data_IF_728806617289
#
_entry.id   IF_728806617289
#
_cell.length_a   1.000
_cell.length_b   1.000
_cell.length_c   1.000
_cell.angle_alpha   90.00
_cell.angle_beta   90.00
_cell.angle_gamma   90.00
#
_symmetry.space_group_name_H-M   'P 1'
#
loop_
_entity.id
_entity.type
_entity.pdbx_description
1 polymer ?
#
# COMPACT_ATOMS: atom_id res chain seq x y z
N UNK A 1 -101.56 -90.83 29.13
CA UNK A 1 -99.89 -90.52 29.53
C UNK A 1 -99.34 -92.08 28.44
N UNK A 2 -98.80 -91.07 27.50
CA UNK A 2 -97.92 -92.54 26.46
C UNK A 2 -96.41 -91.93 25.85
N UNK A 3 -95.78 -92.90 26.27
CA UNK A 3 -94.37 -92.74 26.37
C UNK A 3 -93.66 -92.68 25.49
N UNK A 4 -92.29 -91.66 24.92
CA UNK A 4 -90.97 -92.00 24.13
C UNK A 4 -91.15 -91.76 22.84
N UNK A 5 -89.86 -91.29 22.31
CA UNK A 5 -89.57 -91.57 21.20
C UNK A 5 -87.99 -90.71 20.81
N UNK A 6 -87.22 -90.88 21.31
CA UNK A 6 -86.06 -90.63 21.06
C UNK A 6 -85.18 -91.34 19.98
N UNK A 7 -84.45 -90.93 19.48
CA UNK A 7 -83.51 -91.65 18.30
C UNK A 7 -82.70 -93.10 19.02
N UNK A 8 -82.73 -93.84 18.80
CA UNK A 8 -81.62 -95.37 19.36
C UNK A 8 -80.79 -94.84 18.24
N UNK A 9 -79.69 -95.07 19.63
CA UNK A 9 -78.25 -94.81 19.59
C UNK A 9 -77.53 -96.17 19.01
N UNK A 10 -77.15 -96.02 18.04
CA UNK A 10 -76.49 -96.69 17.35
C UNK A 10 -75.40 -97.94 17.53
N UNK A 11 -75.39 -99.21 18.34
CA UNK A 11 -74.53 -99.86 19.23
C UNK A 11 -73.76 -100.50 17.79
N UNK A 12 -72.18 -100.02 18.51
CA UNK A 12 -71.26 -100.70 17.81
C UNK A 12 -70.77 -102.23 18.43
N UNK A 13 -70.50 -103.18 17.33
CA UNK A 13 -69.94 -104.30 17.80
C UNK A 13 -68.37 -104.02 18.59
N UNK A 14 -68.32 -105.02 19.34
CA UNK A 14 -66.81 -105.01 19.99
C UNK A 14 -65.48 -104.65 19.30
N UNK A 15 -65.48 -105.17 18.18
CA UNK A 15 -64.39 -105.49 17.09
C UNK A 15 -64.38 -103.76 16.33
N UNK A 16 -65.90 -103.46 16.42
CA UNK A 16 -65.28 -101.39 15.88
C UNK A 16 -64.89 -100.88 16.80
N UNK A 17 -65.64 -101.29 18.37
CA UNK A 17 -64.79 -100.17 19.23
C UNK A 17 -63.40 -100.62 19.36
N UNK A 18 -62.69 -101.72 19.30
CA UNK A 18 -61.16 -102.09 19.48
C UNK A 18 -60.76 -101.08 18.16
N UNK A 19 -61.42 -101.20 16.72
CA UNK A 19 -60.83 -100.52 15.56
C UNK A 19 -60.60 -99.47 15.71
N UNK A 20 -61.74 -98.56 15.92
CA UNK A 20 -61.94 -97.00 16.39
C UNK A 20 -60.84 -96.31 17.56
N UNK A 21 -60.98 -97.04 18.96
CA UNK A 21 -59.88 -97.00 19.84
C UNK A 21 -58.07 -96.96 19.39
N UNK A 22 -57.74 -98.27 18.78
CA UNK A 22 -56.73 -98.35 17.72
C UNK A 22 -55.83 -97.16 16.55
N UNK A 23 -57.63 -96.82 16.01
CA UNK A 23 -57.42 -95.80 14.87
C UNK A 23 -56.97 -94.22 16.02
N UNK A 24 -57.87 -94.26 16.70
CA UNK A 24 -57.65 -93.26 17.93
C UNK A 24 -56.66 -93.20 18.26
N UNK A 25 -55.90 -94.03 19.07
CA UNK A 25 -54.53 -93.97 19.31
C UNK A 25 -53.22 -94.11 18.56
N UNK A 26 -53.59 -94.35 17.00
CA UNK A 26 -52.63 -94.24 16.41
C UNK A 26 -52.69 -92.73 15.25
N UNK A 27 -53.85 -92.40 15.54
CA UNK A 27 -53.57 -90.88 15.05
C UNK A 27 -53.27 -90.03 16.09
N UNK A 28 -53.47 -89.69 17.60
CA UNK A 28 -53.00 -89.55 18.36
C UNK A 28 -51.30 -89.27 18.54
N UNK A 29 -51.07 -90.56 18.31
CA UNK A 29 -49.77 -91.11 18.26
C UNK A 29 -48.67 -90.10 17.25
N UNK A 30 -49.45 -90.27 15.55
CA UNK A 30 -49.15 -89.51 14.90
C UNK A 30 -49.11 -87.92 15.03
N UNK A 31 -50.41 -87.68 15.49
CA UNK A 31 -50.47 -86.28 15.52
C UNK A 31 -48.82 -85.50 16.56
N UNK A 32 -49.02 -86.01 17.55
CA UNK A 32 -47.85 -86.00 19.03
C UNK A 32 -46.54 -86.12 17.90
N UNK A 33 -46.00 -87.20 17.41
CA UNK A 33 -45.18 -87.32 16.38
C UNK A 33 -44.71 -85.44 15.43
N UNK A 34 -46.09 -85.61 14.92
CA UNK A 34 -46.28 -84.09 14.16
C UNK A 34 -45.77 -82.97 14.67
N UNK A 35 -46.38 -82.72 15.70
CA UNK A 35 -46.24 -81.47 17.32
C UNK A 35 -45.28 -81.68 17.27
N UNK A 36 -44.30 -82.47 18.03
CA UNK A 36 -42.82 -83.04 18.40
C UNK A 36 -41.84 -82.22 17.32
N UNK A 37 -42.05 -83.03 16.23
CA UNK A 37 -41.22 -81.80 15.15
C UNK A 37 -41.22 -80.60 14.92
N UNK A 38 -42.45 -79.92 14.47
CA UNK A 38 -42.74 -79.05 14.72
C UNK A 38 -42.11 -78.31 15.75
N UNK A 39 -42.47 -78.61 17.26
CA UNK A 39 -41.92 -78.19 17.93
C UNK A 39 -40.42 -77.71 18.11
N UNK A 40 -39.86 -78.79 17.83
CA UNK A 40 -38.20 -78.97 17.77
C UNK A 40 -37.73 -77.96 16.56
N UNK A 41 -38.57 -77.73 15.30
CA UNK A 41 -38.01 -77.09 14.46
C UNK A 41 -38.16 -75.69 14.95
N UNK A 42 -39.07 -75.61 15.16
CA UNK A 42 -39.91 -73.91 15.79
C UNK A 42 -38.33 -73.98 16.81
N UNK A 43 -38.23 -74.60 18.10
CA UNK A 43 -36.93 -74.45 18.79
C UNK A 43 -35.73 -73.94 18.10
N UNK A 44 -35.65 -75.01 17.06
CA UNK A 44 -34.19 -74.64 16.10
C UNK A 44 -34.27 -73.35 15.56
N UNK A 45 -35.35 -73.45 14.63
CA UNK A 45 -35.30 -71.45 14.31
C UNK A 45 -35.67 -70.54 15.22
N UNK A 46 -36.23 -70.60 16.10
CA UNK A 46 -36.36 -69.48 17.49
C UNK A 46 -34.91 -69.36 17.81
N UNK A 47 -33.73 -70.29 18.27
CA UNK A 47 -32.15 -70.37 18.59
C UNK A 47 -31.60 -69.48 17.64
N UNK A 48 -31.75 -70.23 16.06
CA UNK A 48 -30.72 -69.91 15.44
C UNK A 48 -31.45 -68.01 14.84
N UNK A 49 -32.27 -68.10 14.58
CA UNK A 49 -32.83 -66.33 14.29
C UNK A 49 -32.34 -65.37 15.40
N UNK A 50 -33.10 -66.02 16.65
CA UNK A 50 -32.28 -65.33 18.34
C UNK A 50 -30.33 -64.61 17.46
N UNK A 51 -29.81 -65.77 17.61
CA UNK A 51 -28.19 -66.13 17.82
C UNK A 51 -28.01 -64.65 16.41
N UNK A 52 -28.93 -65.05 15.27
CA UNK A 52 -28.74 -64.21 14.07
C UNK A 52 -28.75 -62.84 14.57
N UNK A 53 -29.76 -62.68 14.99
CA UNK A 53 -30.28 -60.84 14.91
C UNK A 53 -29.55 -60.52 15.49
N UNK A 54 -29.07 -60.89 17.00
CA UNK A 54 -28.15 -60.33 17.99
C UNK A 54 -26.83 -60.07 17.23
N UNK A 55 -26.58 -61.41 16.67
CA UNK A 55 -25.09 -61.13 15.94
C UNK A 55 -25.14 -60.12 14.97
N UNK A 56 -26.42 -60.02 13.84
CA UNK A 56 -26.33 -58.34 13.05
C UNK A 56 -26.49 -57.29 13.68
N UNK A 57 -27.39 -57.07 14.61
CA UNK A 57 -27.67 -56.20 15.99
C UNK A 57 -25.74 -55.13 16.06
N UNK A 58 -25.06 -56.52 16.49
CA UNK A 58 -23.66 -56.53 17.04
C UNK A 58 -22.70 -55.74 15.84
N UNK A 59 -22.82 -56.47 14.82
CA UNK A 59 -21.80 -56.03 13.59
C UNK A 59 -22.24 -54.72 13.39
N UNK A 60 -23.58 -54.55 13.14
CA UNK A 60 -24.48 -52.42 13.11
C UNK A 60 -23.75 -51.69 14.07
N UNK A 61 -23.91 -52.15 14.68
CA UNK A 61 -23.59 -51.39 15.85
C UNK A 61 -21.79 -50.95 15.59
N UNK A 62 -21.13 -51.97 15.75
CA UNK A 62 -19.30 -52.04 15.51
C UNK A 62 -19.30 -51.41 14.46
N UNK A 63 -19.98 -51.37 13.21
CA UNK A 63 -20.15 -50.41 11.74
C UNK A 63 -20.14 -49.02 11.96
N UNK A 64 -21.09 -48.58 12.72
CA UNK A 64 -21.52 -47.83 12.92
C UNK A 64 -20.91 -46.58 14.09
N UNK A 65 -20.17 -47.70 15.01
CA UNK A 65 -19.00 -47.24 15.71
C UNK A 65 -17.76 -46.69 15.22
N UNK A 66 -17.37 -47.50 14.05
CA UNK A 66 -15.92 -47.07 13.01
C UNK A 66 -16.48 -45.54 12.47
N UNK A 67 -17.88 -45.70 11.96
CA UNK A 67 -18.53 -44.78 11.40
C UNK A 67 -18.19 -43.59 11.30
N UNK A 68 -18.87 -43.45 13.42
CA UNK A 68 -18.41 -42.56 14.22
C UNK A 68 -16.74 -42.05 13.96
N UNK A 69 -16.23 -42.36 14.50
CA UNK A 69 -14.73 -42.26 14.44
C UNK A 69 -14.32 -41.65 13.48
N UNK A 70 -14.54 -42.34 12.01
CA UNK A 70 -14.04 -41.64 11.02
C UNK A 70 -14.45 -40.42 10.67
N UNK A 71 -15.95 -39.85 11.15
CA UNK A 71 -16.58 -38.58 10.87
C UNK A 71 -15.96 -37.54 11.87
N UNK A 72 -15.51 -38.33 12.99
CA UNK A 72 -14.95 -37.22 14.09
C UNK A 72 -13.27 -37.09 13.79
N UNK A 73 -12.29 -37.80 13.32
CA UNK A 73 -11.73 -37.36 12.71
C UNK A 73 -11.92 -36.38 11.01
N UNK A 74 -12.44 -36.70 10.56
CA UNK A 74 -12.56 -35.34 9.39
C UNK A 74 -13.04 -33.97 10.00
N UNK A 75 -13.81 -34.19 10.83
CA UNK A 75 -14.59 -32.83 11.45
C UNK A 75 -13.17 -32.29 12.28
N UNK A 76 -12.24 -33.01 12.92
CA UNK A 76 -11.07 -32.43 13.50
C UNK A 76 -10.21 -32.01 12.77
N UNK A 77 -9.73 -32.72 11.11
CA UNK A 77 -9.09 -32.33 10.00
C UNK A 77 -9.53 -30.56 9.94
N UNK A 78 -10.94 -31.02 9.30
CA UNK A 78 -11.59 -29.61 8.79
C UNK A 78 -11.62 -28.42 9.94
N UNK A 79 -11.90 -28.83 10.76
CA UNK A 79 -11.36 -27.80 12.22
C UNK A 79 -10.30 -26.66 12.48
N UNK A 80 -8.89 -27.90 12.45
CA UNK A 80 -7.84 -27.33 12.52
C UNK A 80 -7.45 -26.63 11.06
N UNK A 81 -7.83 -27.39 9.63
CA UNK A 81 -7.50 -26.67 8.44
C UNK A 81 -8.32 -25.28 8.51
N UNK A 82 -9.09 -25.24 9.22
CA UNK A 82 -10.13 -23.46 8.73
C UNK A 82 -9.59 -22.55 9.90
N UNK A 83 -8.86 -23.12 10.79
CA UNK A 83 -8.18 -22.03 12.52
C UNK A 83 -6.97 -22.12 11.10
N UNK A 84 -6.52 -22.38 10.62
CA UNK A 84 -4.76 -22.10 9.90
C UNK A 84 -5.11 -21.08 8.83
N UNK A 85 -6.34 -21.21 8.12
CA UNK A 85 -6.75 -20.04 7.01
C UNK A 85 -7.26 -18.99 7.82
N UNK A 86 -7.45 -18.95 9.55
CA UNK A 86 -8.12 -17.85 9.71
C UNK A 86 -6.80 -17.31 10.05
N UNK A 87 -6.24 -17.72 10.75
CA UNK A 87 -4.43 -17.37 11.04
C UNK A 87 -4.01 -16.90 10.09
N UNK A 88 -3.79 -17.03 8.66
CA UNK A 88 -3.10 -17.19 7.70
C UNK A 88 -3.84 -15.48 6.83
N UNK A 89 -4.75 -15.48 6.97
CA UNK A 89 -5.76 -14.51 6.66
C UNK A 89 -5.64 -13.00 7.45
N UNK A 90 -5.58 -13.44 8.72
CA UNK A 90 -5.50 -12.34 9.68
C UNK A 90 -3.87 -11.66 9.21
N UNK A 91 -3.14 -12.88 9.20
CA UNK A 91 -1.75 -12.38 8.60
C UNK A 91 -1.36 -12.02 7.54
N UNK A 92 -2.27 -12.15 6.28
CA UNK A 92 -2.26 -11.45 5.02
C UNK A 92 -3.12 -9.90 5.32
N UNK A 93 -3.95 -10.08 6.20
CA UNK A 93 -4.49 -8.51 6.39
C UNK A 93 -3.79 -7.69 7.30
N UNK A 94 -2.90 -7.96 7.91
CA UNK A 94 -1.78 -7.11 8.04
C UNK A 94 -1.25 -6.91 7.68
N UNK A 95 -0.37 -7.75 6.74
CA UNK A 95 0.85 -7.33 5.23
C UNK A 95 0.19 -6.02 4.79
N UNK A 96 -1.64 -6.26 4.15
CA UNK A 96 -1.62 -5.26 3.06
C UNK A 96 -2.15 -3.76 3.95
N UNK A 97 -2.15 -3.97 5.23
CA UNK A 97 -2.43 -2.91 6.58
C UNK A 97 -1.02 -2.02 6.29
N UNK A 98 -0.02 -2.71 6.43
CA UNK A 98 1.26 -2.00 6.14
C UNK A 98 1.60 -1.80 4.87
N UNK A 99 1.38 -2.34 3.90
CA UNK A 99 1.67 -1.78 2.13
C UNK A 99 0.74 -0.66 2.64
N UNK A 100 -0.57 -0.36 2.92
CA UNK A 100 -1.12 0.80 2.79
C UNK A 100 -0.85 1.65 3.90
N UNK A 101 -0.64 1.44 4.88
CA UNK A 101 0.70 2.60 5.80
C UNK A 101 1.54 3.34 4.58
N UNK A 102 2.59 2.17 4.19
CA UNK A 102 3.49 3.08 3.37
C UNK A 102 3.19 3.57 2.02
N UNK A 103 2.29 2.88 1.29
CA UNK A 103 1.61 4.23 0.54
C UNK A 103 1.22 5.36 0.95
N UNK A 104 0.47 5.17 1.94
CA UNK A 104 0.60 6.63 2.26
C UNK A 104 1.32 7.32 2.60
N UNK A 105 2.26 6.96 3.04
CA UNK A 105 3.34 7.50 3.81
C UNK A 105 3.98 8.40 2.21
N UNK A 106 3.93 8.33 1.11
CA UNK A 106 4.55 8.14 -0.20
C UNK A 106 3.73 10.01 -0.66
N UNK A 107 2.56 9.73 0.38
CA UNK A 107 2.70 11.31 -0.05
C UNK A 107 2.96 12.59 0.21
N UNK A 108 4.03 12.80 1.03
CA UNK A 108 4.31 14.00 1.73
C UNK A 108 5.49 14.10 1.18
N UNK A 109 6.49 13.05 0.90
CA UNK A 109 7.50 12.77 -0.41
C UNK A 109 7.06 13.74 -1.67
N UNK A 110 5.98 13.67 -2.01
CA UNK A 110 5.51 13.58 -3.38
C UNK A 110 4.57 15.30 -3.69
N UNK A 111 4.52 15.48 -2.50
CA UNK A 111 3.89 17.05 -2.71
C UNK A 111 5.25 18.20 -2.26
N UNK A 112 6.12 17.61 -1.24
CA UNK A 112 7.34 18.34 -0.93
C UNK A 112 8.20 18.65 -2.26
N UNK A 113 8.21 17.15 -3.27
CA UNK A 113 9.38 17.97 -4.18
C UNK A 113 8.40 18.33 -5.38
N UNK A 114 6.95 18.43 -5.43
CA UNK A 114 6.10 19.25 -6.04
C UNK A 114 6.73 20.84 -5.99
N UNK A 115 5.83 20.77 -4.74
CA UNK A 115 6.15 22.43 -4.01
C UNK A 115 7.93 22.59 -4.35
N UNK A 116 8.58 21.99 -4.35
CA UNK A 116 10.15 22.34 -4.79
C UNK A 116 9.86 22.66 -5.97
N UNK A 117 9.73 21.92 -6.81
CA UNK A 117 9.75 22.44 -8.39
C UNK A 117 8.63 23.71 -8.92
N UNK A 118 7.96 23.85 -7.91
CA UNK A 118 7.30 25.43 -7.99
C UNK A 118 7.69 26.26 -7.56
N UNK A 119 8.46 26.12 -6.26
CA UNK A 119 9.08 27.26 -6.08
C UNK A 119 10.52 27.50 -6.61
N UNK A 120 10.65 26.60 -7.42
CA UNK A 120 12.07 26.98 -8.37
C UNK A 120 11.53 27.77 -9.75
N UNK A 121 9.86 27.10 -9.89
CA UNK A 121 9.41 28.21 -11.36
C UNK A 121 9.29 29.25 -11.08
N UNK A 122 9.10 29.95 -9.70
CA UNK A 122 9.09 31.30 -9.63
C UNK A 122 10.42 32.44 -10.02
N UNK A 123 11.55 30.93 -10.12
CA UNK A 123 12.91 32.61 -10.57
C UNK A 123 12.64 33.08 -11.77
N UNK A 124 13.48 34.58 -11.52
CA UNK A 124 12.90 35.33 -12.80
C UNK A 124 14.73 35.54 -13.30
N UNK A 125 14.23 35.38 -14.86
CA UNK A 125 15.50 35.96 -15.90
C UNK A 125 16.64 35.07 -16.32
N UNK A 126 17.81 35.53 -15.70
CA UNK A 126 18.83 34.19 -15.92
C UNK A 126 18.89 32.92 -14.77
N UNK A 127 18.61 33.34 -13.57
CA UNK A 127 18.00 32.11 -12.92
C UNK A 127 17.17 31.31 -12.85
N UNK A 128 16.37 31.44 -13.73
CA UNK A 128 15.38 30.14 -14.45
C UNK A 128 15.90 29.60 -15.60
N UNK A 129 16.89 28.53 -14.57
CA UNK A 129 17.97 27.62 -15.72
C UNK A 129 17.57 26.07 -15.17
N UNK A 130 17.44 25.85 -16.11
CA UNK A 130 17.57 23.31 -16.06
C UNK A 130 18.76 23.42 -15.81
N UNK A 131 18.44 23.03 -14.28
CA UNK A 131 20.13 22.59 -13.71
C UNK A 131 19.99 21.07 -12.95
N UNK A 132 20.89 20.60 -12.45
CA UNK A 132 20.53 19.53 -12.28
C UNK A 132 19.86 18.99 -10.95
N UNK A 133 19.32 20.46 -10.07
CA UNK A 133 18.20 19.91 -9.21
C UNK A 133 16.80 19.83 -9.77
N UNK A 134 16.49 20.58 -10.59
CA UNK A 134 15.17 20.11 -11.57
C UNK A 134 15.51 19.06 -11.88
N UNK A 135 16.46 18.49 -12.63
CA UNK A 135 16.40 16.87 -12.88
C UNK A 135 16.40 16.41 -12.02
N UNK A 136 16.67 16.34 -10.74
CA UNK A 136 16.75 15.33 -9.54
C UNK A 136 15.19 15.47 -9.13
N UNK A 137 14.98 16.53 -8.81
CA UNK A 137 13.55 16.56 -8.59
C UNK A 137 12.26 15.95 -9.10
N UNK A 138 12.48 16.70 -10.63
CA UNK A 138 11.45 15.34 -11.35
C UNK A 138 11.92 14.02 -11.54
N UNK A 139 12.91 13.63 -11.41
CA UNK A 139 13.16 11.79 -11.00
C UNK A 139 12.80 11.34 -9.85
N UNK A 140 12.59 12.45 -8.92
CA UNK A 140 12.35 11.84 -7.68
C UNK A 140 10.54 12.05 -7.31
N UNK A 141 9.90 12.90 -8.24
CA UNK A 141 8.81 12.90 -8.68
C UNK A 141 8.30 11.51 -9.49
N UNK A 142 8.62 11.14 -10.26
CA UNK A 142 8.64 10.02 -11.22
C UNK A 142 8.82 8.69 -10.45
N UNK A 143 9.47 8.93 -9.74
CA UNK A 143 10.18 7.89 -8.84
C UNK A 143 8.67 7.49 -7.90
N UNK A 144 8.77 8.20 -7.13
CA UNK A 144 7.45 8.46 -6.22
C UNK A 144 6.21 8.23 -6.69
N UNK A 145 5.23 8.35 -8.19
CA UNK A 145 4.65 8.21 -8.21
C UNK A 145 4.44 6.69 -9.16
N UNK A 146 5.79 6.14 -9.93
CA UNK A 146 6.06 4.61 -10.07
C UNK A 146 5.81 4.36 -8.98
N UNK A 147 6.38 4.33 -7.56
CA UNK A 147 6.35 3.21 -6.39
C UNK A 147 4.78 3.34 -5.47
N UNK A 148 4.18 4.70 -5.97
CA UNK A 148 2.96 4.54 -5.41
C UNK A 148 2.14 3.36 -6.47
N UNK A 149 2.27 3.11 -7.81
CA UNK A 149 1.56 2.67 -8.86
C UNK A 149 1.76 1.01 -8.47
N UNK A 150 3.20 0.87 -8.28
CA UNK A 150 2.83 -0.58 -7.50
C UNK A 150 2.83 -0.65 -6.05
N UNK A 151 2.67 0.02 -5.15
CA UNK A 151 1.97 -0.24 -4.30
C UNK A 151 0.70 -0.56 -3.98
N UNK A 152 -0.40 -0.11 -4.78
CA UNK A 152 -1.58 -0.26 -5.31
C UNK A 152 -1.99 -1.52 -5.87
N UNK A 153 -0.78 -1.85 -6.80
CA UNK A 153 -1.07 -3.20 -7.67
C UNK A 153 -1.08 -4.49 -6.33
N UNK A 154 0.34 -4.33 -5.74
CA UNK A 154 0.26 -5.08 -4.44
C UNK A 154 -0.65 -4.96 -3.62
N UNK A 155 -1.43 -4.27 -2.89
CA UNK A 155 -2.88 -3.89 -2.13
C UNK A 155 -3.55 -4.79 -2.85
N UNK A 156 -3.73 -4.64 -4.33
CA UNK A 156 -4.92 -5.36 -5.00
C UNK A 156 -4.85 -6.61 -5.11
N UNK A 157 -3.55 -7.18 -5.28
CA UNK A 157 -3.50 -8.60 -5.55
C UNK A 157 -3.81 -9.25 -4.13
N UNK A 158 -3.08 -8.70 -3.04
CA UNK A 158 -3.08 -9.23 -1.89
C UNK A 158 -4.95 -8.96 -1.43
N UNK A 159 -5.63 -8.03 -1.71
CA UNK A 159 -7.23 -8.31 -1.45
C UNK A 159 -7.76 -9.28 -2.47
N UNK A 160 -7.58 -9.52 -3.22
CA UNK A 160 -7.86 -10.60 -4.07
C UNK A 160 -7.52 -11.86 -3.57
N UNK A 161 -6.49 -12.42 -2.70
CA UNK A 161 -6.29 -13.47 -2.56
C UNK A 161 -6.83 -13.85 -1.05
N UNK A 162 -7.20 -12.85 -0.47
CA UNK A 162 -7.93 -12.52 0.57
C UNK A 162 -9.27 -13.31 0.25
N UNK A 163 -9.82 -13.14 -0.84
CA UNK A 163 -11.16 -13.12 -1.12
C UNK A 163 -11.20 -14.49 -1.25
N UNK A 164 -9.93 -15.24 -2.45
CA UNK A 164 -10.06 -16.29 -2.36
C UNK A 164 -9.79 -16.98 -0.79
N UNK A 165 -9.12 -16.65 0.09
CA UNK A 165 -8.92 -17.41 1.23
C UNK A 165 -10.44 -17.50 1.93
N UNK A 166 -11.10 -16.66 1.72
CA UNK A 166 -12.87 -16.26 2.48
C UNK A 166 -13.30 -17.40 1.83
N UNK A 167 -13.28 -17.67 0.53
CA UNK A 167 -13.69 -18.25 0.03
C UNK A 167 -13.79 -19.81 0.18
N UNK A 168 -12.14 -20.49 0.50
CA UNK A 168 -12.08 -21.85 0.56
C UNK A 168 -12.35 -21.41 2.16
N UNK A 169 -12.39 -20.74 2.97
CA UNK A 169 -13.05 -20.76 4.73
C UNK A 169 -14.50 -21.19 4.51
N UNK A 170 -15.25 -20.60 3.75
CA UNK A 170 -16.73 -20.93 3.98
C UNK A 170 -17.20 -21.82 3.16
N UNK A 171 -16.33 -22.56 2.79
CA UNK A 171 -15.91 -24.35 1.80
C UNK A 171 -16.17 -25.10 2.96
N UNK A 172 -14.76 -25.06 3.69
CA UNK A 172 -14.53 -24.94 5.01
C UNK A 172 -15.33 -25.71 5.76
N UNK A 173 -15.98 -24.24 6.25
CA UNK A 173 -17.36 -24.38 6.75
C UNK A 173 -18.50 -25.46 6.73
N UNK A 174 -18.70 -25.27 5.72
CA UNK A 174 -20.23 -25.88 5.12
C UNK A 174 -20.03 -27.73 4.96
N UNK A 175 -18.83 -28.00 5.13
CA UNK A 175 -17.65 -29.31 5.25
C UNK A 175 -18.05 -29.91 6.67
N UNK A 176 -17.08 -28.52 7.56
CA UNK A 176 -17.10 -29.12 8.78
C UNK A 176 -18.49 -29.23 9.30
N UNK A 177 -19.64 -28.06 9.15
CA UNK A 177 -20.99 -28.44 9.72
C UNK A 177 -21.42 -29.87 9.01
N UNK A 178 -21.45 -30.08 8.06
CA UNK A 178 -22.50 -31.27 7.41
C UNK A 178 -21.57 -32.49 8.08
N UNK A 179 -20.24 -32.15 8.54
CA UNK A 179 -19.19 -33.64 9.46
C UNK A 179 -20.36 -33.63 10.74
N UNK A 180 -20.72 -32.27 11.25
CA UNK A 180 -20.91 -31.99 12.61
C UNK A 180 -22.55 -33.12 12.65
N UNK A 181 -23.03 -32.09 11.69
CA UNK A 181 -24.65 -32.65 11.74
C UNK A 181 -24.35 -34.54 11.42
N UNK A 182 -24.05 -35.04 10.50
CA UNK A 182 -23.87 -36.60 10.09
C UNK A 182 -23.21 -37.01 11.11
N UNK A 183 -22.28 -36.71 12.36
CA UNK A 183 -21.93 -36.98 13.58
C UNK A 183 -22.74 -36.80 14.69
N UNK A 184 -23.64 -35.78 15.25
CA UNK A 184 -24.95 -36.01 15.53
C UNK A 184 -25.88 -37.44 15.52
N UNK A 185 -26.05 -37.54 14.25
CA UNK A 185 -27.37 -38.36 13.65
C UNK A 185 -26.33 -39.49 13.94
N UNK A 186 -25.47 -39.93 13.35
CA UNK A 186 -24.64 -41.30 13.68
C UNK A 186 -24.63 -41.98 15.01
N UNK A 187 -24.43 -40.38 15.77
CA UNK A 187 -24.30 -41.02 17.73
C UNK A 187 -25.69 -41.41 18.06
N UNK A 188 -26.55 -40.51 17.81
CA UNK A 188 -28.14 -40.49 18.20
C UNK A 188 -28.34 -41.85 17.82
N UNK A 189 -27.83 -42.41 16.33
CA UNK A 189 -28.10 -43.83 15.87
C UNK A 189 -27.67 -45.03 16.70
N UNK A 190 -26.04 -44.69 17.26
CA UNK A 190 -25.37 -45.69 18.39
C UNK A 190 -26.08 -45.87 19.45
N UNK A 191 -26.84 -44.73 19.96
CA UNK A 191 -27.17 -44.71 21.37
C UNK A 191 -28.83 -45.35 21.52
N UNK A 192 -29.00 -45.73 20.15
CA UNK A 192 -30.59 -46.49 20.11
C UNK A 192 -30.48 -47.99 20.60
N UNK A 193 -31.32 -48.25 21.33
CA UNK A 193 -32.02 -49.89 21.30
C UNK A 193 -33.09 -50.22 21.53
N UNK A 194 -33.65 -51.29 21.89
CA UNK A 194 -35.49 -51.93 21.43
C UNK A 194 -35.57 -51.29 22.55
N UNK A 195 -35.63 -51.03 23.92
CA UNK A 195 -36.38 -50.17 24.52
C UNK A 195 -36.05 -49.03 24.69
N UNK A 196 -35.77 -47.93 23.39
CA UNK A 196 -35.97 -46.16 23.56
C UNK A 196 -37.36 -46.27 22.77
N UNK A 197 -37.83 -45.29 23.16
CA UNK A 197 -39.35 -44.92 23.09
C UNK A 197 -39.65 -44.41 21.48
N UNK A 198 -38.63 -44.22 20.93
CA UNK A 198 -39.26 -43.42 19.57
C UNK A 198 -38.78 -44.24 18.29
N UNK A 199 -38.65 -46.09 18.76
CA UNK A 199 -38.09 -46.65 17.56
C UNK A 199 -39.76 -46.91 16.87
N UNK A 200 -39.72 -47.07 16.14
CA UNK A 200 -40.89 -47.50 14.95
C UNK A 200 -40.60 -47.96 13.56
N UNK A 201 -41.92 -48.79 13.07
CA UNK A 201 -41.40 -49.30 11.53
C UNK A 201 -41.52 -48.30 10.75
N UNK A 202 -40.65 -47.70 9.70
CA UNK A 202 -40.74 -46.71 8.85
C UNK A 202 -41.09 -47.25 7.65
N UNK A 203 -41.59 -46.58 6.87
CA UNK A 203 -41.94 -46.83 5.15
C UNK A 203 -41.29 -46.49 4.24
N UNK A 204 -40.68 -47.97 3.74
CA UNK A 204 -39.74 -47.92 2.60
C UNK A 204 -38.25 -47.11 3.09
N UNK A 205 -38.07 -48.24 3.95
CA UNK A 205 -36.42 -47.99 4.79
C UNK A 205 -35.45 -48.33 4.00
N UNK A 206 -35.43 -49.11 3.04
CA UNK A 206 -34.57 -49.44 2.19
C UNK A 206 -34.29 -48.84 1.10
N UNK A 207 -35.01 -47.36 0.45
CA UNK A 207 -34.92 -46.53 0.06
C UNK A 207 -33.54 -45.69 -0.11
N UNK A 208 -32.58 -45.37 -1.44
CA UNK A 208 -31.31 -44.63 -1.60
C UNK A 208 -31.91 -43.09 -1.99
N UNK A 209 -32.05 -42.59 -0.90
CA UNK A 209 -32.31 -41.35 -1.66
C UNK A 209 -31.46 -40.66 -2.71
N UNK A 210 -32.20 -40.10 -3.77
CA UNK A 210 -31.42 -39.26 -5.11
C UNK A 210 -30.27 -38.35 -4.35
N UNK A 211 -28.41 -38.82 -4.88
CA UNK A 211 -27.60 -37.67 -4.73
C UNK A 211 -26.86 -38.11 -3.22
N UNK A 212 -27.15 -39.63 -3.26
CA UNK A 212 -26.22 -39.76 -2.32
C UNK A 212 -25.24 -40.36 -2.50
N UNK A 213 -24.08 -40.36 -1.78
CA UNK A 213 -22.19 -40.44 -2.21
C UNK A 213 -22.12 -41.66 -1.62
N UNK A 214 -20.72 -41.63 -2.52
CA UNK A 214 -20.00 -43.03 -1.55
C UNK A 214 -19.04 -42.91 -1.12
N UNK A 215 -18.27 -44.00 0.00
CA UNK A 215 -17.27 -43.43 1.35
C UNK A 215 -16.18 -42.90 0.38
N UNK A 216 -15.81 -42.89 -0.45
CA UNK A 216 -14.62 -43.19 -1.31
C UNK A 216 -15.05 -41.31 -1.70
N UNK A 217 -16.44 -41.23 -2.55
CA UNK A 217 -16.49 -39.51 -2.60
C UNK A 217 -16.33 -38.56 -1.57
N UNK A 218 -16.85 -39.16 -0.36
CA UNK A 218 -17.03 -38.27 1.13
C UNK A 218 -15.65 -37.93 1.08
N UNK A 219 -14.92 -39.33 1.00
CA UNK A 219 -13.75 -38.93 1.90
C UNK A 219 -12.91 -37.64 0.93
N UNK A 220 -12.89 -38.26 -0.48
CA UNK A 220 -12.41 -37.10 -1.70
C UNK A 220 -12.70 -35.48 -1.63
N UNK A 221 -13.85 -35.94 -1.18
CA UNK A 221 -14.49 -33.95 -0.94
C UNK A 221 -14.12 -33.61 0.21
N UNK A 222 -13.74 -33.71 1.53
CA UNK A 222 -12.59 -33.15 2.20
C UNK A 222 -11.26 -32.99 2.44
N UNK A 223 -10.66 -34.26 1.78
CA UNK A 223 -9.63 -34.01 1.48
C UNK A 223 -9.17 -33.29 -0.11
N UNK A 224 -10.06 -32.72 -0.92
CA UNK A 224 -9.95 -31.32 -2.22
C UNK A 224 -10.02 -30.58 -1.04
N UNK A 225 -11.28 -30.32 -0.56
CA UNK A 225 -11.20 -28.64 0.07
C UNK A 225 -9.93 -28.21 1.43
N UNK A 226 -9.26 -29.60 2.14
CA UNK A 226 -7.96 -29.28 2.83
C UNK A 226 -7.12 -29.17 1.82
N UNK A 227 -6.94 -30.34 0.81
CA UNK A 227 -5.62 -29.44 -0.35
C UNK A 227 -5.45 -28.24 -1.31
N UNK A 228 -7.01 -27.56 -1.17
CA UNK A 228 -7.39 -26.33 -1.38
C UNK A 228 -6.85 -25.44 -0.82
N UNK A 229 -7.16 -25.69 -0.02
CA UNK A 229 -7.05 -24.67 1.06
C UNK A 229 -5.46 -24.57 1.99
N UNK A 230 -4.70 -25.49 1.72
CA UNK A 230 -3.03 -25.68 1.74
C UNK A 230 -2.32 -24.63 0.76
N UNK A 231 -2.99 -24.90 -1.01
CA UNK A 231 -2.20 -24.59 -1.69
C UNK A 231 -2.62 -22.86 -1.77
N UNK A 232 -3.70 -22.46 -1.56
CA UNK A 232 -4.17 -20.86 -0.97
C UNK A 232 -3.22 -20.31 -0.24
N UNK A 233 -2.64 -20.80 1.36
CA UNK A 233 -2.43 -20.63 2.03
C UNK A 233 -0.90 -20.49 2.46
N UNK A 234 -0.21 -21.85 0.79
CA UNK A 234 1.32 -21.68 0.76
C UNK A 234 1.26 -20.35 -0.65
N UNK A 235 0.16 -19.56 -1.34
CA UNK A 235 0.28 -18.97 -2.15
C UNK A 235 0.02 -17.47 -1.69
N UNK A 236 -0.72 -17.46 -0.94
CA UNK A 236 -0.79 -16.04 0.34
C UNK A 236 0.86 -16.01 1.32
N UNK A 237 1.50 -16.90 1.53
CA UNK A 237 2.57 -16.84 2.19
C UNK A 237 3.55 -16.23 1.57
N UNK A 238 3.86 -16.68 0.08
CA UNK A 238 5.03 -16.27 -0.72
C UNK A 238 4.47 -15.13 -1.51
N UNK A 239 2.98 -14.40 -1.38
CA UNK A 239 2.81 -13.50 -1.83
C UNK A 239 3.30 -12.19 -0.54
N UNK A 240 3.00 -12.68 0.69
CA UNK A 240 3.24 -11.69 1.47
C UNK A 240 4.93 -11.57 1.86
N UNK A 241 5.73 -12.57 1.27
CA UNK A 241 7.48 -12.52 1.14
C UNK A 241 7.60 -11.15 -0.24
N UNK A 242 6.94 -11.46 -1.36
CA UNK A 242 7.40 -10.90 -2.40
C UNK A 242 7.21 -9.49 -2.01
N UNK A 243 5.40 -8.86 -1.43
CA UNK A 243 5.26 -7.90 -0.71
C UNK A 243 6.40 -7.27 -0.19
N UNK A 244 7.11 -7.98 0.69
CA UNK A 244 7.46 -7.53 2.01
C UNK A 244 9.12 -6.78 1.35
N UNK A 245 9.32 -8.22 0.11
CA UNK A 245 10.54 -7.57 -0.42
C UNK A 245 10.33 -6.43 -1.47
N UNK A 246 9.63 -6.60 -2.26
CA UNK A 246 9.02 -5.44 -3.32
C UNK A 246 9.26 -3.42 -2.29
N UNK A 247 8.59 -3.95 -0.84
CA UNK A 247 8.23 -2.77 -0.36
C UNK A 247 9.71 -2.37 0.13
N UNK A 248 10.76 -3.21 0.82
CA UNK A 248 12.22 -3.10 1.11
C UNK A 248 13.16 -2.83 -0.43
N UNK A 249 12.91 -3.30 -1.57
CA UNK A 249 13.48 -2.61 -2.74
C UNK A 249 12.99 -0.90 -3.38
N UNK A 250 11.77 -1.10 -2.78
CA UNK A 250 11.01 0.64 -3.21
C UNK A 250 11.33 1.67 -2.55
N UNK A 251 11.79 1.31 -0.79
CA UNK A 251 12.19 2.17 0.19
C UNK A 251 13.83 2.45 -0.08
N UNK A 252 14.66 1.40 -0.46
CA UNK A 252 15.89 2.05 -0.71
C UNK A 252 15.69 3.00 -2.03
N UNK A 253 15.19 2.33 -3.19
CA UNK A 253 15.19 3.33 -4.24
C UNK A 253 14.81 4.47 -4.27
N UNK A 254 13.61 4.80 -2.87
CA UNK A 254 13.10 6.03 -2.50
C UNK A 254 14.00 7.08 -2.03
N UNK A 255 14.91 6.28 -0.89
CA UNK A 255 16.10 6.46 -0.05
C UNK A 255 17.13 7.12 -0.97
N UNK A 256 17.24 6.56 -1.87
CA UNK A 256 18.89 6.96 -2.64
C UNK A 256 18.50 8.11 -3.79
N UNK A 257 17.25 8.13 -4.40
CA UNK A 257 16.49 9.29 -5.23
C UNK A 257 16.78 10.45 -4.39
N UNK A 258 16.31 10.39 -2.92
CA UNK A 258 16.10 11.27 -1.91
C UNK A 258 17.69 11.90 -1.82
N UNK A 259 18.44 11.50 -1.61
CA UNK A 259 19.78 11.61 -1.20
C UNK A 259 20.66 12.19 -2.13
N UNK A 260 20.56 11.61 -3.43
CA UNK A 260 20.95 12.49 -4.93
C UNK A 260 20.00 13.94 -5.07
N UNK A 261 18.88 13.88 -4.87
CA UNK A 261 18.07 15.58 -4.77
C UNK A 261 18.93 16.03 -3.71
N UNK A 262 19.11 15.99 -2.55
CA UNK A 262 19.43 16.59 -1.20
C UNK A 262 21.23 16.97 -1.52
N UNK A 263 22.15 15.97 -2.22
CA UNK A 263 23.00 16.70 -2.55
C UNK A 263 23.05 17.59 -4.07
N UNK A 264 22.67 17.37 -5.19
CA UNK A 264 22.46 18.08 -6.02
C UNK A 264 22.17 19.34 -5.06
N UNK A 265 20.71 19.87 -4.36
CA UNK A 265 20.23 20.90 -3.69
C UNK A 265 21.74 21.52 -3.33
N UNK A 266 22.04 20.95 -2.48
CA UNK A 266 23.41 21.33 -0.93
C UNK A 266 24.36 22.12 -2.59
N UNK A 267 25.15 21.79 -3.44
CA UNK A 267 25.79 21.74 -4.31
C UNK A 267 25.27 22.82 -4.90
N UNK A 268 24.10 23.18 -5.66
CA UNK A 268 23.53 24.51 -6.72
C UNK A 268 23.86 25.49 -5.51
N UNK A 269 23.05 25.14 -3.95
CA UNK A 269 22.69 26.62 -3.15
C UNK A 269 24.47 26.72 -3.15
N UNK A 270 25.12 26.43 -3.09
CA UNK A 270 26.58 26.67 -2.83
C UNK A 270 27.31 27.42 -3.77
N UNK A 271 27.17 26.97 -4.80
CA UNK A 271 27.08 27.40 -6.32
C UNK A 271 26.56 29.53 -6.47
N UNK A 272 25.42 28.90 -6.28
CA UNK A 272 24.66 30.30 -6.30
C UNK A 272 25.21 31.57 -5.45
N UNK A 273 25.93 30.68 -3.98
CA UNK A 273 26.20 31.91 -3.15
C UNK A 273 27.94 32.47 -3.25
N UNK A 274 28.33 31.28 -3.95
CA UNK A 274 29.92 31.98 -4.91
C UNK A 274 29.20 32.85 -5.62
N UNK A 275 28.63 32.49 -6.47
CA UNK A 275 28.22 33.92 -7.76
C UNK A 275 27.91 35.16 -7.15
N UNK A 276 27.10 34.92 -5.96
CA UNK A 276 26.32 35.82 -5.18
C UNK A 276 27.66 36.71 -4.40
N UNK A 277 28.64 36.36 -4.04
CA UNK A 277 29.69 36.54 -3.59
C UNK A 277 30.48 37.32 -4.37
N UNK A 278 30.95 37.21 -5.26
CA UNK A 278 31.39 37.85 -6.32
C UNK A 278 31.52 38.73 -6.93
N UNK A 279 29.74 38.57 -7.20
CA UNK A 279 28.64 39.70 -7.66
C UNK A 279 28.96 40.93 -6.60
N UNK A 280 28.65 40.92 -5.58
CA UNK A 280 29.37 41.89 -4.76
C UNK A 280 30.83 42.40 -4.80
N UNK A 281 31.44 41.16 -4.58
CA UNK A 281 33.03 42.06 -4.89
C UNK A 281 32.98 42.64 -6.09
N UNK A 282 32.42 41.95 -7.16
CA UNK A 282 32.73 43.28 -8.34
C UNK A 282 32.05 44.88 -8.52
N UNK A 283 30.93 44.44 -7.65
CA UNK A 283 29.79 45.79 -7.51
C UNK A 283 30.93 46.80 -7.06
N UNK A 284 31.38 46.43 -5.48
CA UNK A 284 32.46 46.98 -4.66
C UNK A 284 33.39 48.03 -5.44
N UNK A 285 34.57 46.95 -6.37
CA UNK A 285 35.37 47.66 -7.07
C UNK A 285 35.23 48.55 -8.13
N UNK A 286 33.65 48.19 -8.65
CA UNK A 286 32.96 48.95 -9.91
C UNK A 286 32.59 50.52 -9.23
N UNK A 287 32.35 50.48 -7.94
CA UNK A 287 31.89 51.55 -7.18
C UNK A 287 33.09 52.64 -6.97
N UNK A 288 34.29 51.90 -6.36
CA UNK A 288 35.61 52.52 -6.26
C UNK A 288 36.37 52.82 -7.46
N UNK A 289 36.09 52.35 -8.59
CA UNK A 289 36.66 52.77 -9.84
C UNK A 289 35.88 53.86 -10.25
N UNK A 290 34.54 54.06 -9.89
CA UNK A 290 33.75 54.96 -9.97
C UNK A 290 34.40 56.35 -9.36
N UNK A 291 34.41 56.10 -8.09
CA UNK A 291 35.07 57.46 -7.30
C UNK A 291 36.48 58.09 -7.60
N UNK A 292 37.27 56.62 -8.25
CA UNK A 292 38.65 57.35 -9.07
C UNK A 292 38.06 58.45 -10.02
N UNK A 293 37.44 57.42 -11.00
CA UNK A 293 36.69 58.30 -12.74
C UNK A 293 36.26 59.93 -12.03
N UNK A 294 35.68 60.02 -11.26
CA UNK A 294 34.74 61.81 -10.48
C UNK A 294 35.59 61.91 -9.92
N UNK A 295 37.08 61.33 -9.51
CA UNK A 295 37.77 62.62 -9.05
C UNK A 295 38.61 62.78 -10.49
N UNK A 296 38.97 62.30 -11.58
CA UNK A 296 39.67 62.54 -12.52
C UNK A 296 39.29 63.52 -13.12
N UNK A 297 37.46 63.47 -13.36
CA UNK A 297 37.01 64.34 -14.01
C UNK A 297 36.62 65.48 -13.52
N UNK A 298 36.84 65.81 -12.04
CA UNK A 298 36.94 67.17 -11.60
C UNK A 298 37.95 67.31 -11.94
N UNK A 299 39.57 67.21 -11.73
CA UNK A 299 41.01 67.02 -11.67
C UNK A 299 40.92 67.90 -13.12
N UNK A 300 40.66 66.81 -14.20
CA UNK A 300 40.64 67.41 -15.57
C UNK A 300 39.91 68.91 -16.00
N UNK A 301 38.53 68.84 -15.30
CA UNK A 301 38.17 70.54 -15.34
C UNK A 301 38.58 71.44 -14.67
N UNK A 302 38.80 71.14 -13.42
CA UNK A 302 39.95 72.36 -12.90
C UNK A 302 41.30 72.53 -13.91
N UNK A 303 41.95 72.07 -14.02
CA UNK A 303 43.34 71.67 -15.35
C UNK A 303 42.35 72.77 -16.81
N UNK A 304 41.69 71.65 -17.20
CA UNK A 304 40.79 73.23 -18.25
C UNK A 304 40.84 74.36 -17.85
N UNK A 305 39.98 74.88 -16.42
CA UNK A 305 39.70 76.31 -16.01
C UNK A 305 40.64 76.93 -16.13
N UNK A 306 42.39 76.18 -15.38
CA UNK A 306 43.27 77.02 -15.13
C UNK A 306 44.30 77.08 -16.53
N UNK A 307 44.36 76.28 -17.53
CA UNK A 307 44.45 76.31 -18.26
C UNK A 307 44.05 77.71 -20.19
N UNK A 308 42.44 77.43 -19.52
CA UNK A 308 41.55 78.77 -20.02
C UNK A 308 42.23 80.22 -19.56
N UNK A 309 42.53 80.07 -18.00
CA UNK A 309 42.80 81.51 -17.53
C UNK A 309 44.08 81.69 -18.29
N UNK A 310 45.01 81.24 -18.44
CA UNK A 310 46.16 81.16 -19.02
C UNK A 310 46.36 81.70 -20.06
N UNK A 311 45.02 81.22 -21.35
CA UNK A 311 44.90 81.23 -22.82
C UNK A 311 44.30 82.79 -22.77
N UNK A 312 43.49 83.25 -21.72
CA UNK A 312 42.58 84.82 -21.81
C UNK A 312 44.12 85.44 -21.31
N UNK A 313 44.65 85.09 -20.31
CA UNK A 313 45.89 85.99 -20.03
C UNK A 313 47.04 86.22 -21.25
N UNK A 314 47.09 85.33 -22.02
CA UNK A 314 47.78 85.23 -23.31
C UNK A 314 47.39 86.30 -24.29
N UNK A 315 45.95 86.13 -24.61
CA UNK A 315 45.29 86.70 -25.78
C UNK A 315 45.24 88.51 -24.74
N UNK A 316 44.97 88.39 -23.76
CA UNK A 316 44.93 90.02 -23.48
C UNK A 316 46.14 90.80 -23.89
N UNK A 317 47.33 89.93 -23.62
CA UNK A 317 48.64 90.49 -23.41
C UNK A 317 48.65 90.50 -24.88
N UNK A 318 48.45 89.98 -25.98
CA UNK A 318 48.48 89.75 -27.45
C UNK A 318 47.55 91.35 -28.04
N UNK A 319 46.52 91.26 -27.41
CA UNK A 319 45.38 92.27 -27.59
C UNK A 319 45.66 93.71 -27.40
N UNK A 320 46.70 93.68 -26.00
CA UNK A 320 47.14 95.19 -25.57
C UNK A 320 48.28 95.52 -26.22
N UNK A 321 48.74 94.83 -26.74
CA UNK A 321 50.01 94.97 -27.43
C UNK A 321 49.63 95.44 -28.69
N UNK A 322 48.33 95.34 -29.87
CA UNK A 322 48.39 95.95 -30.89
C UNK A 322 47.91 97.57 -30.75
N UNK A 323 48.03 98.23 -29.69
CA UNK A 323 47.78 99.86 -29.09
C UNK A 323 48.80 100.59 -29.33
N UNK A 324 50.05 99.79 -29.67
CA UNK A 324 51.57 99.95 -29.18
C UNK A 324 51.79 101.71 -31.09
N UNK A 325 51.88 102.44 -30.56
CA UNK A 325 52.09 103.81 -31.71
C UNK A 325 53.05 103.09 -32.75
N UNK A 326 52.99 103.49 -34.14
CA UNK A 326 53.92 104.00 -35.01
C UNK A 326 54.77 102.05 -34.91
N UNK A 327 56.26 102.75 -34.91
CA UNK A 327 57.22 101.99 -35.34
C UNK A 327 57.84 100.98 -34.50
N UNK A 328 57.05 101.30 -33.31
CA UNK A 328 57.02 100.41 -31.94
C UNK A 328 55.90 99.23 -31.94
N UNK A 329 55.35 98.94 -32.98
CA UNK A 329 53.87 98.35 -33.22
C UNK A 329 54.73 96.96 -34.13
N UNK A 330 56.58 96.28 -33.39
CA UNK A 330 56.91 95.58 -33.92
C UNK A 330 56.61 94.24 -33.60
N UNK A 331 57.08 93.29 -34.56
CA UNK A 331 57.01 91.99 -34.33
C UNK A 331 58.28 91.12 -33.36
N UNK A 332 58.03 92.02 -32.61
CA UNK A 332 59.64 91.73 -31.64
C UNK A 332 59.50 90.21 -30.88
N UNK A 333 60.85 89.70 -30.64
CA UNK A 333 60.46 87.67 -29.83
C UNK A 333 59.30 87.91 -28.71
N UNK A 334 59.31 88.50 -28.24
CA UNK A 334 57.60 88.59 -27.14
C UNK A 334 56.76 88.47 -28.03
N UNK A 335 56.35 89.27 -29.11
CA UNK A 335 54.94 88.66 -29.75
C UNK A 335 55.15 86.95 -30.52
N UNK A 336 56.08 87.08 -30.96
CA UNK A 336 56.12 85.90 -31.37
C UNK A 336 56.05 84.52 -30.22
N UNK A 337 56.36 84.88 -29.36
CA UNK A 337 56.61 84.04 -27.45
C UNK A 337 55.14 83.86 -27.29
N UNK A 338 54.39 84.84 -27.59
CA UNK A 338 53.11 84.87 -26.97
C UNK A 338 51.51 84.19 -28.31
N UNK A 339 52.19 84.00 -29.25
CA UNK A 339 51.17 83.64 -30.15
C UNK A 339 51.97 82.14 -30.27
N UNK A 340 53.06 81.57 -29.77
CA UNK A 340 53.39 80.02 -29.77
C UNK A 340 52.46 79.64 -28.49
N UNK A 341 52.89 80.43 -27.42
CA UNK A 341 51.96 80.17 -26.09
C UNK A 341 50.35 79.85 -26.84
N UNK A 342 50.20 80.95 -27.36
CA UNK A 342 48.78 80.27 -27.41
C UNK A 342 48.49 79.45 -28.24
N UNK A 343 48.53 79.27 -29.09
CA UNK A 343 48.52 78.13 -30.05
C UNK A 343 49.01 76.52 -29.49
N UNK A 344 50.14 76.37 -28.17
CA UNK A 344 50.22 75.39 -27.46
C UNK A 344 49.02 75.22 -26.41
N UNK A 345 48.53 76.66 -25.83
CA UNK A 345 47.74 76.67 -25.34
C UNK A 345 46.14 76.23 -25.14
N UNK A 346 46.03 76.66 -27.06
CA UNK A 346 44.76 76.01 -27.34
C UNK A 346 44.99 74.17 -27.63
N UNK A 347 45.83 74.20 -27.95
CA UNK A 347 46.60 72.56 -28.44
C UNK A 347 46.19 71.66 -26.81
N UNK A 348 46.48 72.37 -25.98
CA UNK A 348 46.53 71.37 -24.79
C UNK A 348 45.19 71.43 -24.20
N UNK A 349 44.25 72.62 -24.08
CA UNK A 349 42.97 72.68 -23.77
C UNK A 349 42.12 71.35 -24.86
N UNK A 350 42.41 71.52 -26.41
CA UNK A 350 41.49 70.59 -27.32
C UNK A 350 41.98 69.04 -26.58
N UNK A 351 42.91 68.64 -25.96
CA UNK A 351 43.64 67.39 -25.67
C UNK A 351 42.94 66.96 -24.47
N UNK A 352 42.74 68.02 -23.50
CA UNK A 352 42.06 68.03 -22.24
C UNK A 352 40.36 67.98 -22.54
N UNK A 353 39.80 68.24 -23.21
CA UNK A 353 38.50 68.61 -23.44
C UNK A 353 38.09 66.94 -24.46
N UNK A 354 38.97 66.71 -25.04
CA UNK A 354 38.66 65.18 -25.24
C UNK A 354 39.37 64.60 -24.16
N UNK A 355 39.75 64.56 -23.55
CA UNK A 355 40.28 63.24 -22.31
C UNK A 355 39.12 63.56 -21.32
N UNK A 356 38.49 64.98 -20.85
CA UNK A 356 37.72 64.21 -20.10
C UNK A 356 36.41 63.86 -20.54
N UNK A 357 36.14 64.35 -22.43
CA UNK A 357 35.10 63.72 -22.71
C UNK A 357 35.20 62.19 -22.78
N UNK A 358 36.24 61.31 -22.94
CA UNK A 358 36.62 59.95 -22.58
C UNK A 358 36.21 59.36 -21.47
N UNK A 359 36.54 60.01 -20.38
CA UNK A 359 36.76 59.90 -19.21
C UNK A 359 35.16 60.22 -18.81
N UNK A 360 34.17 61.18 -18.77
CA UNK A 360 33.21 61.37 -18.62
C UNK A 360 32.25 59.76 -19.46
N UNK A 361 32.41 59.63 -21.04
CA UNK A 361 31.47 58.54 -21.65
C UNK A 361 32.12 57.36 -20.36
N UNK A 362 33.25 56.79 -20.14
CA UNK A 362 34.02 55.68 -19.36
C UNK A 362 32.80 55.85 -18.05
N UNK A 363 32.61 56.74 -17.77
CA UNK A 363 31.94 56.91 -16.36
C UNK A 363 30.80 56.61 -16.60
N UNK A 364 29.95 57.03 -17.36
CA UNK A 364 28.29 56.34 -18.21
C UNK A 364 28.37 55.05 -18.04
N UNK A 365 29.37 54.85 -19.03
CA UNK A 365 29.14 52.89 -18.68
C UNK A 365 29.12 52.15 -17.84
N UNK A 366 29.93 53.12 -16.74
CA UNK A 366 30.58 52.08 -15.63
C UNK A 366 29.16 52.09 -14.84
N UNK A 367 28.48 53.36 -14.76
CA UNK A 367 27.10 53.42 -14.07
C UNK A 367 25.81 52.92 -14.51
N UNK A 368 26.31 52.42 -15.60
CA UNK A 368 25.11 51.39 -16.52
C UNK A 368 25.27 50.10 -16.09
N UNK A 369 26.46 49.89 -16.31
CA UNK A 369 26.95 47.95 -15.54
C UNK A 369 26.93 48.10 -14.51
N UNK A 370 27.06 48.71 -13.74
CA UNK A 370 27.01 48.86 -11.98
C UNK A 370 25.30 48.37 -11.92
N UNK A 371 24.53 49.31 -12.50
CA UNK A 371 22.77 49.53 -12.44
C UNK A 371 22.76 47.97 -12.74
N UNK A 372 23.15 47.76 -13.64
CA UNK A 372 22.94 45.97 -14.41
C UNK A 372 23.04 44.88 -13.18
N UNK A 373 23.76 45.02 -12.59
CA UNK A 373 25.07 44.32 -11.38
C UNK A 373 24.20 44.25 -10.26
N UNK A 374 23.35 45.32 -9.63
CA UNK A 374 22.79 45.10 -8.96
C UNK A 374 20.96 44.68 -9.26
N UNK A 375 20.62 44.99 -10.13
CA UNK A 375 19.92 43.97 -10.75
C UNK A 375 20.23 42.51 -10.86
N UNK A 376 21.06 42.05 -11.43
CA UNK A 376 21.69 40.74 -11.42
C UNK A 376 21.75 40.16 -9.53
N UNK A 377 22.43 41.09 -8.71
CA UNK A 377 22.44 40.67 -7.57
C UNK A 377 21.17 40.38 -6.73
N UNK A 378 20.00 41.14 -7.11
CA UNK A 378 18.97 41.68 -6.50
C UNK A 378 17.98 39.70 -6.85
N UNK A 379 18.22 39.59 -8.13
CA UNK A 379 17.61 38.24 -8.78
C UNK A 379 18.48 37.00 -8.07
N UNK A 380 19.75 37.19 -8.05
CA UNK A 380 20.39 36.07 -7.09
C UNK A 380 20.07 36.09 -5.62
N UNK A 381 19.57 36.94 -5.03
CA UNK A 381 19.11 36.94 -4.00
C UNK A 381 17.78 36.27 -3.53
N UNK A 382 17.32 36.86 -4.53
CA UNK A 382 15.59 36.06 -4.64
C UNK A 382 15.80 34.55 -4.70
N UNK A 383 16.93 34.15 -6.08
CA UNK A 383 16.93 32.52 -6.11
C UNK A 383 17.33 31.67 -4.92
N UNK A 384 18.11 32.43 -4.26
CA UNK A 384 18.47 31.88 -2.87
C UNK A 384 17.60 31.77 -1.62
N UNK A 385 16.88 32.99 -1.65
CA UNK A 385 15.54 33.11 -1.02
C UNK A 385 14.85 31.38 -0.92
N UNK A 386 14.23 31.63 -2.82
CA UNK A 386 13.46 30.28 -3.12
C UNK A 386 14.52 28.62 -2.68
N UNK A 387 15.64 29.13 -2.79
CA UNK A 387 15.94 27.64 -2.42
C UNK A 387 16.50 26.96 -1.00
N UNK A 388 16.33 28.26 -0.48
CA UNK A 388 16.46 28.26 1.25
C UNK A 388 15.03 27.36 1.94
N UNK A 389 13.50 28.39 0.97
CA UNK A 389 12.52 28.17 0.76
C UNK A 389 11.93 26.52 0.42
N UNK A 390 12.88 25.87 -0.36
CA UNK A 390 12.83 24.69 -0.66
C UNK A 390 13.43 23.84 0.11
N UNK A 391 14.48 24.25 0.71
CA UNK A 391 15.22 23.50 1.74
C UNK A 391 14.45 23.25 3.19
N UNK A 392 13.17 24.31 3.37
CA UNK A 392 12.48 24.15 4.72
C UNK A 392 11.26 23.26 4.59
N UNK A 393 11.04 23.39 3.05
CA UNK A 393 9.99 22.42 2.65
C UNK A 393 10.08 20.97 2.58
N UNK A 394 12.02 20.86 2.69
CA UNK A 394 12.27 19.10 2.35
C UNK A 394 12.70 18.96 4.18
N UNK A 395 12.83 19.60 4.84
CA UNK A 395 12.65 19.28 6.22
C UNK A 395 11.67 18.72 6.58
N UNK A 396 10.81 18.56 6.00
CA UNK A 396 8.89 18.02 6.73
C UNK A 396 9.65 16.23 6.15
N UNK A 397 10.64 16.07 5.24
CA UNK A 397 10.64 14.60 4.62
C UNK A 397 12.15 13.81 5.96
N UNK A 398 11.76 14.75 7.16
CA UNK A 398 13.47 14.13 8.35
C UNK A 398 12.17 13.29 8.97
N UNK A 399 12.70 12.53 9.39
CA UNK A 399 11.98 12.15 10.84
C UNK A 399 12.01 12.85 11.53
N UNK A 400 11.21 13.81 12.49
CA UNK A 400 11.05 14.02 13.49
C UNK A 400 10.95 12.94 14.88
N UNK A 401 12.63 13.12 15.47
CA UNK A 401 12.82 12.71 16.91
C UNK A 401 11.04 12.44 17.80
N UNK A 402 11.00 11.40 17.68
CA UNK A 402 9.78 10.79 18.42
C UNK A 402 10.16 11.51 19.87
N UNK A 403 9.49 12.18 20.43
CA UNK A 403 8.68 12.64 21.68
C UNK A 403 7.16 12.29 21.33
N UNK A 404 7.08 11.17 22.31
CA UNK A 404 5.31 10.77 22.99
C UNK A 404 4.81 9.58 22.07
N UNK A 405 4.91 8.65 22.75
CA UNK A 405 3.90 7.31 22.28
C UNK A 405 2.76 7.94 23.19
N UNK A 406 2.37 8.40 22.61
CA UNK A 406 0.66 8.30 22.86
C UNK A 406 -0.26 6.94 22.05
N UNK A 407 -0.77 6.74 22.77
CA UNK A 407 -1.52 5.39 22.37
C UNK A 407 -2.45 5.85 21.71
N UNK A 408 -2.68 5.70 20.40
CA UNK A 408 -4.34 5.83 19.59
C UNK A 408 -5.31 5.11 20.23
N UNK A 409 -6.50 5.39 20.65
CA UNK A 409 -7.40 4.57 20.90
C UNK A 409 -7.92 3.52 20.04
N UNK A 410 -7.69 2.14 20.28
CA UNK A 410 -8.05 1.38 19.45
C UNK A 410 -9.92 1.56 19.72
N UNK A 411 -10.39 2.06 18.55
CA UNK A 411 -11.91 2.27 18.10
C UNK A 411 -12.39 0.58 17.88
N UNK A 412 -13.09 0.06 18.32
CA UNK A 412 -13.93 -1.55 17.95
C UNK A 412 -14.76 -1.12 17.38
N UNK A 413 -14.44 -2.14 16.46
CA UNK A 413 -14.99 -2.55 15.42
C UNK A 413 -16.66 -3.21 15.94
N UNK A 414 -17.57 -2.58 15.15
CA UNK A 414 -18.82 -3.17 15.99
C UNK A 414 -18.98 -4.51 15.32
N UNK A 415 -18.92 -6.00 15.71
CA UNK A 415 -19.76 -6.81 15.12
C UNK A 415 -21.26 -6.70 15.19
N UNK A 416 -21.18 -6.45 13.46
CA UNK A 416 -22.26 -7.03 12.97
C UNK A 416 -22.85 -8.48 13.00
N UNK A 417 -23.04 -9.21 14.36
CA UNK A 417 -23.33 -10.72 14.57
C UNK A 417 -24.40 -10.15 15.08
N UNK A 418 -25.74 -10.68 14.18
CA UNK A 418 -26.80 -10.49 14.28
C UNK A 418 -27.45 -12.01 15.04
N UNK A 419 -27.38 -12.29 16.37
CA UNK A 419 -27.73 -13.11 17.34
C UNK A 419 -29.01 -12.15 18.27
N UNK A 420 -29.97 -12.99 17.35
CA UNK A 420 -31.09 -12.87 18.13
C UNK A 420 -30.91 -13.72 19.76
N UNK A 421 -31.14 -13.06 21.10
CA UNK A 421 -31.57 -13.54 22.23
C UNK A 421 -33.50 -13.77 22.13
N UNK A 422 -33.68 -14.85 22.10
CA UNK A 422 -34.76 -15.33 22.27
C UNK A 422 -35.39 -15.19 24.27
N UNK A 423 -35.63 -14.59 24.75
CA UNK A 423 -36.17 -14.97 26.33
C UNK A 423 -37.12 -15.78 25.83
N UNK A 424 -36.83 -17.10 26.86
CA UNK A 424 -38.35 -17.68 27.00
C UNK A 424 -39.50 -17.07 28.35
N UNK A 425 -40.63 -16.21 27.85
CA UNK A 425 -41.57 -16.26 28.45
C UNK A 425 -41.86 -17.42 29.37
N UNK A 426 -42.09 -17.57 30.34
CA UNK A 426 -42.70 -18.64 31.58
C UNK A 426 -44.09 -18.23 31.23
N UNK A 427 -45.14 -19.51 31.10
CA UNK A 427 -46.28 -19.77 31.90
C UNK A 427 -46.22 -20.79 32.69
#
# INVERSE_FOLDING_TARGET
MSAVGGKPSVRHSVSAWHDNNHQLFATAHHERKVSSAIRQEGRSLRSETSSRTVWDESDTSRRLSERVWDVARWKDVLERCAQKVDEEMEALTLSKEQTEMVLAATAVPLEVSSECLTLREGRQGPELVHDPVEEQLKKEVELIEGVQRRLQQNIHQVFEQLCVLQEIRHQLTSDLQNKMDALDIDMSCLSLNIKSPDISLKTNPTRIPPGSSTPQEWVQFSHFNVARAHEAMQASQRMREDTSLAAAQMNNELETQRRATEFALRKRTHQQEQARDQLLWQIKNTEEEMTYMETDIRGLDADLQAKAASLKLAHTRLESRTRRPGVDLCRDQVQHGLVAEVQQLETTIQTLKQKLSEAQLSLQKMKLHHSRMLQDLSRKQEALSLEQRSSNTRARLRPTPSTDKTPVPLVPLANSSGRSNLQPMAQ
#
